data_IF_372405895432
#
_entry.id   IF_372405895432
#
_cell.length_a   1.000
_cell.length_b   1.000
_cell.length_c   1.000
_cell.angle_alpha   90.00
_cell.angle_beta   90.00
_cell.angle_gamma   90.00
#
_symmetry.space_group_name_H-M   'P 1'
#
loop_
_entity.id
_entity.type
_entity.pdbx_description
1 polymer ?
#
# COMPACT_ATOMS: atom_id res chain seq x y z
N UNK A 1 -1.97 15.38 7.25
CA UNK A 1 -1.44 15.13 5.74
C UNK A 1 0.24 16.18 5.92
N UNK A 2 0.34 17.02 6.82
CA UNK A 2 1.17 18.07 7.03
C UNK A 2 2.55 17.53 6.91
N UNK A 3 2.57 16.00 7.44
CA UNK A 3 3.87 15.18 7.00
C UNK A 3 4.05 14.85 6.13
N UNK A 4 2.78 14.06 5.54
CA UNK A 4 3.13 13.91 3.76
C UNK A 4 3.57 15.17 2.73
N UNK A 5 2.82 15.97 3.08
CA UNK A 5 3.19 17.72 2.52
C UNK A 5 4.68 17.74 2.79
N UNK A 6 5.02 17.74 3.65
CA UNK A 6 6.13 18.61 3.88
C UNK A 6 7.61 17.51 3.65
N UNK A 7 7.03 15.95 3.95
CA UNK A 7 8.21 15.02 3.11
C UNK A 7 8.44 15.31 1.91
N UNK A 8 7.08 15.53 1.17
CA UNK A 8 7.07 15.65 -0.32
C UNK A 8 7.38 16.62 -0.70
N UNK A 9 6.85 18.42 -0.57
CA UNK A 9 7.77 19.59 -0.57
C UNK A 9 8.88 19.42 -0.42
N UNK A 10 9.51 18.94 1.20
CA UNK A 10 10.99 19.09 0.97
C UNK A 10 12.05 18.48 -0.08
N UNK A 11 11.22 16.77 -0.08
CA UNK A 11 12.10 16.40 -1.36
C UNK A 11 11.74 16.98 -3.11
N UNK A 12 10.54 17.72 -2.99
CA UNK A 12 10.43 17.92 -4.38
C UNK A 12 11.62 19.51 -4.78
N UNK A 13 11.43 19.89 -3.34
CA UNK A 13 12.18 21.79 -3.63
C UNK A 13 13.45 21.64 -3.01
N UNK A 14 14.17 20.64 -2.97
CA UNK A 14 15.22 19.89 -2.27
C UNK A 14 15.73 20.34 -1.05
N UNK A 15 14.89 20.89 -0.51
CA UNK A 15 15.01 21.30 0.97
C UNK A 15 15.04 20.06 2.35
N UNK A 16 14.99 18.90 2.06
CA UNK A 16 15.02 17.36 2.77
C UNK A 16 15.98 16.98 1.70
N UNK A 17 17.50 17.26 2.55
CA UNK A 17 18.31 16.26 1.88
C UNK A 17 17.80 14.75 1.93
N UNK A 18 18.19 14.00 0.65
CA UNK A 18 17.45 12.42 0.91
C UNK A 18 17.86 12.01 1.65
N UNK A 19 18.82 11.86 2.27
CA UNK A 19 19.68 10.86 3.59
C UNK A 19 19.11 11.11 4.68
N UNK A 20 18.08 12.07 4.97
CA UNK A 20 16.81 12.13 6.16
C UNK A 20 16.19 11.38 5.96
N UNK A 21 16.12 10.62 4.94
CA UNK A 21 14.61 9.96 4.82
C UNK A 21 14.74 8.41 4.18
N UNK A 22 14.14 7.88 5.55
CA UNK A 22 14.30 6.08 5.28
C UNK A 22 13.30 5.96 4.23
N UNK A 23 13.71 4.93 3.41
CA UNK A 23 13.17 4.27 2.16
C UNK A 23 12.14 3.21 2.83
N UNK A 24 11.72 3.13 3.95
CA UNK A 24 10.30 2.56 5.09
C UNK A 24 8.96 3.58 5.12
N UNK A 25 9.57 5.12 4.91
CA UNK A 25 9.13 5.64 5.46
C UNK A 25 7.87 6.29 4.11
N UNK A 26 8.76 6.11 2.89
CA UNK A 26 8.47 6.16 1.64
C UNK A 26 7.46 5.24 1.14
N UNK A 27 7.78 3.82 1.48
CA UNK A 27 7.21 2.51 1.34
C UNK A 27 5.85 2.83 1.76
N UNK A 28 5.66 3.41 2.93
CA UNK A 28 4.74 3.37 3.72
C UNK A 28 4.02 4.52 3.22
N UNK A 29 4.14 5.51 3.48
CA UNK A 29 3.48 6.83 2.63
C UNK A 29 2.72 6.47 1.50
N UNK A 30 3.78 5.44 0.17
CA UNK A 30 2.85 5.56 -1.02
C UNK A 30 1.54 4.28 -0.40
N UNK A 31 1.97 3.47 -0.05
CA UNK A 31 0.47 2.41 0.42
C UNK A 31 -0.50 2.47 1.41
N UNK A 32 0.17 3.48 2.23
CA UNK A 32 -1.00 3.84 3.27
C UNK A 32 -1.90 5.44 2.39
N UNK A 33 -1.44 6.00 1.52
CA UNK A 33 -1.99 6.79 1.09
C UNK A 33 -2.81 6.63 -0.28
N UNK A 34 -2.30 5.22 -1.24
CA UNK A 34 -3.16 4.66 -1.68
C UNK A 34 -4.65 3.71 -1.14
N UNK A 35 -4.53 3.40 -0.11
CA UNK A 35 -5.79 3.08 0.47
C UNK A 35 -6.52 3.56 1.03
N UNK A 36 -6.10 4.81 1.78
CA UNK A 36 -7.22 5.95 2.04
C UNK A 36 -7.83 6.72 0.73
N UNK A 37 -6.81 6.74 0.29
CA UNK A 37 -7.80 7.23 -1.50
C UNK A 37 -8.57 6.55 -1.79
N UNK A 38 -8.34 5.24 -1.91
CA UNK A 38 -9.68 3.86 -2.49
C UNK A 38 -11.00 3.89 -1.42
N UNK A 39 -10.51 3.76 -0.09
CA UNK A 39 -11.10 3.99 0.94
C UNK A 39 -12.17 5.03 0.56
N UNK A 40 -11.95 6.20 0.57
CA UNK A 40 -12.67 7.19 0.32
C UNK A 40 -13.43 7.41 -0.92
N UNK A 41 -12.81 6.84 -2.28
CA UNK A 41 -13.35 6.89 -3.22
C UNK A 41 -14.48 5.54 -2.92
N UNK A 42 -14.50 4.50 -2.46
CA UNK A 42 -15.50 3.37 -1.88
C UNK A 42 -17.00 4.19 -1.25
N UNK A 43 -16.52 4.55 0.00
CA UNK A 43 -17.94 6.22 0.49
C UNK A 43 -17.98 7.02 -0.34
N UNK A 44 -17.68 7.66 -1.20
CA UNK A 44 -18.43 8.49 -2.14
C UNK A 44 -19.10 7.73 -2.83
N UNK A 45 -18.61 6.35 -3.46
CA UNK A 45 -19.49 5.76 -4.23
C UNK A 45 -20.85 5.42 -3.73
N UNK A 46 -20.74 5.03 -2.06
CA UNK A 46 -21.96 4.11 -1.35
C UNK A 46 -22.85 5.29 -1.04
N UNK A 47 -22.67 6.11 -1.14
CA UNK A 47 -23.79 7.57 -0.58
C UNK A 47 -24.83 7.38 -1.74
N UNK A 48 -26.09 6.99 -1.42
CA UNK A 48 -27.24 6.92 -2.21
C UNK A 48 -27.93 8.16 -1.96
N UNK A 49 -28.37 8.68 -3.77
CA UNK A 49 -28.74 10.04 -3.53
C UNK A 49 -30.22 10.08 -2.92
N UNK A 50 -30.35 9.94 -1.73
CA UNK A 50 -31.66 9.99 -0.31
C UNK A 50 -31.32 11.16 0.06
N UNK A 51 -32.60 12.03 0.06
CA UNK A 51 -32.56 12.95 1.52
C UNK A 51 -32.42 12.53 2.82
N UNK A 52 -31.67 13.52 3.06
CA UNK A 52 -31.25 13.69 4.40
C UNK A 52 -31.96 12.77 5.82
N UNK A 53 -32.23 11.54 6.06
CA UNK A 53 -32.62 11.20 7.42
C UNK A 53 -31.73 10.47 7.63
N UNK A 54 -30.87 11.46 8.80
CA UNK A 54 -29.80 11.41 9.73
C UNK A 54 -29.88 10.25 10.99
N UNK A 55 -29.46 8.86 10.07
CA UNK A 55 -28.88 7.94 11.13
C UNK A 55 -27.78 6.96 10.29
N UNK A 56 -26.50 6.99 9.96
CA UNK A 56 -25.85 6.16 9.29
C UNK A 56 -24.23 6.66 10.09
N UNK A 57 -23.93 6.78 11.14
CA UNK A 57 -23.07 7.22 12.06
C UNK A 57 -22.00 5.89 12.23
N UNK A 58 -22.05 4.83 11.85
CA UNK A 58 -20.90 3.46 12.58
C UNK A 58 -20.57 2.68 11.57
N UNK A 59 -19.36 3.33 10.72
CA UNK A 59 -18.18 2.50 10.19
C UNK A 59 -17.22 3.22 9.74
N UNK A 60 -16.53 4.20 11.05
CA UNK A 60 -15.88 5.01 10.53
C UNK A 60 -14.63 4.14 12.03
N UNK A 61 -14.53 3.58 12.63
CA UNK A 61 -13.83 3.43 13.85
C UNK A 61 -12.28 2.96 13.93
N UNK A 62 -11.76 2.77 12.14
CA UNK A 62 -10.24 2.71 12.31
C UNK A 62 -9.59 3.63 11.60
N UNK A 63 -10.36 4.04 10.34
CA UNK A 63 -10.37 5.31 9.47
C UNK A 63 -10.28 6.75 10.20
N UNK A 64 -10.89 7.07 12.08
CA UNK A 64 -10.64 8.15 12.01
C UNK A 64 -9.61 9.32 11.87
N UNK A 65 -8.56 8.76 11.28
CA UNK A 65 -7.44 10.04 11.26
C UNK A 65 -7.60 10.02 9.55
N UNK A 66 -7.77 9.26 8.53
CA UNK A 66 -8.39 9.18 7.35
C UNK A 66 -9.60 10.47 7.22
N UNK A 67 -11.00 9.99 8.25
CA UNK A 67 -12.08 10.77 7.43
C UNK A 67 -11.87 11.62 8.34
N UNK A 68 -11.18 12.68 8.91
CA UNK A 68 -10.92 14.32 9.27
C UNK A 68 -10.06 14.67 8.19
N UNK A 69 -8.82 14.24 7.35
CA UNK A 69 -8.43 14.44 6.44
C UNK A 69 -9.23 14.42 5.10
N UNK A 70 -10.09 14.75 4.51
CA UNK A 70 -10.82 15.21 2.94
C UNK A 70 -9.99 15.43 2.33
N UNK A 71 -9.24 14.51 2.10
CA UNK A 71 -8.31 14.20 1.01
C UNK A 71 -9.13 14.48 -0.65
N UNK A 72 -8.95 15.38 -0.77
CA UNK A 72 -9.63 15.50 -2.25
C UNK A 72 -8.56 14.98 -3.09
N UNK A 73 -9.16 13.77 -3.76
CA UNK A 73 -8.95 12.41 -4.76
C UNK A 73 -7.87 13.00 -5.86
N UNK A 74 -8.42 14.22 -6.44
CA UNK A 74 -7.94 14.99 -7.58
C UNK A 74 -6.13 15.52 -6.76
N UNK A 75 -6.29 16.02 -5.74
CA UNK A 75 -5.16 16.53 -4.86
C UNK A 75 -4.04 15.19 -4.58
N UNK A 76 -4.84 14.25 -4.52
CA UNK A 76 -4.09 12.92 -4.04
C UNK A 76 -3.19 12.82 -5.42
N UNK A 77 -4.30 12.05 -6.55
CA UNK A 77 -3.60 11.83 -8.30
C UNK A 77 -2.50 12.57 -8.47
N UNK A 78 -2.77 14.12 -8.39
CA UNK A 78 -1.55 15.28 -9.04
C UNK A 78 -0.63 14.54 -7.97
N UNK A 79 -0.79 14.77 -6.52
CA UNK A 79 0.68 14.50 -5.50
C UNK A 79 1.10 13.34 -5.98
N UNK A 80 0.75 12.10 -5.84
CA UNK A 80 0.75 10.90 -5.92
C UNK A 80 1.59 10.75 -7.61
N UNK A 81 0.98 11.36 -8.66
CA UNK A 81 1.61 11.10 -10.15
C UNK A 81 2.78 11.99 -10.10
N UNK A 82 2.61 13.05 -9.00
CA UNK A 82 4.70 13.84 -9.49
C UNK A 82 5.39 13.14 -8.72
N UNK A 83 5.27 12.56 -7.30
CA UNK A 83 6.12 12.40 -6.31
C UNK A 83 6.77 10.94 -7.00
N UNK A 84 5.87 9.93 -6.91
CA UNK A 84 6.55 9.06 -8.11
C UNK A 84 6.97 8.70 -9.22
N UNK A 85 6.89 9.52 -10.14
CA UNK A 85 7.88 9.79 -11.28
C UNK A 85 8.98 10.45 -10.84
N UNK A 86 8.99 11.52 -10.00
CA UNK A 86 9.89 11.69 -9.42
C UNK A 86 10.94 11.03 -9.14
N UNK A 87 10.59 10.07 -8.49
CA UNK A 87 11.39 9.12 -7.32
C UNK A 87 11.50 7.71 -9.07
N UNK A 88 10.80 7.53 -9.78
CA UNK A 88 10.98 6.80 -10.93
C UNK A 88 12.18 7.14 -11.60
N UNK A 89 12.18 8.72 -11.84
CA UNK A 89 13.19 9.08 -12.59
C UNK A 89 14.73 9.22 -11.45
N UNK A 90 14.68 9.71 -10.66
CA UNK A 90 15.62 9.62 -9.65
C UNK A 90 16.58 8.07 -9.86
N UNK A 91 15.58 7.15 -9.17
CA UNK A 91 15.95 5.79 -9.48
C UNK A 91 16.82 5.60 -11.02
N UNK A 92 16.25 5.56 -12.16
CA UNK A 92 16.91 5.30 -13.58
C UNK A 92 18.12 6.13 -13.63
N UNK A 93 17.98 7.38 -12.81
CA UNK A 93 19.13 8.08 -13.24
C UNK A 93 20.21 7.41 -12.11
N UNK A 94 20.11 6.96 -10.98
CA UNK A 94 20.56 6.38 -10.57
C UNK A 94 21.46 4.76 -11.03
N UNK A 95 20.17 4.00 -11.69
CA UNK A 95 20.60 2.62 -12.56
C UNK A 95 21.52 3.24 -13.29
N UNK A 96 21.67 4.21 -14.10
CA UNK A 96 22.83 4.88 -15.36
C UNK A 96 23.78 5.01 -15.19
N UNK A 97 24.44 5.72 -13.62
CA UNK A 97 25.00 6.56 -13.03
C UNK A 97 25.42 7.85 -13.71
N UNK A 98 24.36 8.66 -13.93
CA UNK A 98 24.46 9.62 -13.94
C UNK A 98 24.76 10.99 -12.48
N UNK A 99 25.23 11.59 -12.51
CA UNK A 99 25.22 11.93 -11.12
C UNK A 99 24.59 13.04 -10.75
N UNK A 100 24.01 13.75 -11.68
CA UNK A 100 22.83 14.56 -11.53
C UNK A 100 21.16 14.84 -11.57
N UNK A 101 20.86 14.99 -10.19
CA UNK A 101 19.61 14.29 -9.96
C UNK A 101 19.06 12.93 -9.51
N UNK A 102 20.53 12.06 -9.27
CA UNK A 102 20.41 10.56 -8.80
C UNK A 102 20.24 10.67 -7.73
N UNK A 103 19.07 9.30 -7.24
CA UNK A 103 19.26 9.26 -6.11
C UNK A 103 20.41 8.48 -5.31
N UNK A 104 21.02 8.28 -4.08
CA UNK A 104 22.23 7.52 -4.06
C UNK A 104 21.98 6.14 -3.94
N UNK A 105 23.12 5.66 -4.29
CA UNK A 105 22.81 4.01 -4.81
C UNK A 105 22.09 3.18 -3.58
N UNK A 106 22.95 3.42 -2.36
CA UNK A 106 22.60 2.83 -1.46
C UNK A 106 20.78 3.04 -0.94
N UNK A 107 19.82 4.48 -0.94
CA UNK A 107 19.10 4.71 -0.61
C UNK A 107 17.98 3.73 -2.11
N UNK A 108 18.26 3.67 -2.82
CA UNK A 108 17.46 2.67 -3.95
C UNK A 108 17.68 1.25 -3.65
N UNK A 109 18.65 0.64 -3.19
CA UNK A 109 19.06 -0.37 -2.57
C UNK A 109 17.72 -0.76 -1.29
N UNK A 110 17.84 0.10 -0.31
CA UNK A 110 17.28 0.36 0.48
C UNK A 110 15.61 0.28 0.00
N UNK A 111 15.48 1.21 -0.85
CA UNK A 111 13.73 1.19 -1.52
C UNK A 111 13.35 -0.28 -1.84
N UNK A 112 14.52 -0.85 -2.73
CA UNK A 112 13.89 -1.74 -3.20
C UNK A 112 13.88 -3.21 -2.23
N UNK A 113 14.99 -3.06 -1.01
CA UNK A 113 14.59 -3.56 -0.48
C UNK A 113 12.99 -3.69 0.50
N UNK A 114 12.78 -2.59 1.00
CA UNK A 114 11.54 -1.80 1.42
C UNK A 114 10.29 -2.53 0.78
N UNK A 115 10.27 -2.13 -0.68
CA UNK A 115 9.03 -2.54 -1.54
C UNK A 115 8.63 -4.09 -1.91
N UNK A 116 9.77 -4.78 -2.02
CA UNK A 116 9.89 -6.31 -1.76
C UNK A 116 8.42 -6.89 -0.62
N UNK A 117 8.43 -6.54 0.18
CA UNK A 117 7.27 -6.74 0.93
C UNK A 117 5.49 -6.44 1.00
N UNK A 118 5.85 -5.13 0.06
CA UNK A 118 4.45 -4.45 0.19
C UNK A 118 4.05 -4.24 -1.29
N UNK A 119 5.00 -4.07 -1.89
CA UNK A 119 4.80 -3.53 -3.58
C UNK A 119 3.81 -4.67 -4.33
N UNK A 120 3.86 -6.04 -4.10
CA UNK A 120 2.57 -6.83 -5.53
C UNK A 120 1.46 -6.78 -3.91
N UNK A 121 1.35 -7.14 -2.62
CA UNK A 121 0.26 -7.00 -1.99
C UNK A 121 -0.84 -5.69 -2.33
N UNK A 122 0.21 -4.47 -2.78
CA UNK A 122 -0.92 -3.46 -2.88
C UNK A 122 -1.33 -3.06 -3.94
N UNK A 123 -0.35 -3.84 -5.13
CA UNK A 123 -0.82 -3.57 -6.57
C UNK A 123 -1.87 -4.49 -6.80
N UNK A 124 -2.24 -5.77 -6.09
CA UNK A 124 -3.02 -7.10 -6.34
C UNK A 124 -4.45 -6.29 -5.58
N UNK A 125 -4.32 -5.20 -4.92
CA UNK A 125 -5.26 -4.55 -3.69
C UNK A 125 -5.63 -3.41 -5.07
N UNK A 126 -4.82 -2.70 -5.66
CA UNK A 126 -5.75 -1.72 -6.75
C UNK A 126 -5.99 -2.51 -7.76
N UNK A 127 -5.65 -3.81 -8.48
CA UNK A 127 -6.03 -4.14 -9.50
C UNK A 127 -7.85 -4.77 -9.01
N UNK A 128 -7.66 -5.35 -7.56
CA UNK A 128 -8.90 -6.19 -7.31
C UNK A 128 -10.18 -4.88 -7.59
N UNK A 129 -9.93 -3.64 -6.81
CA UNK A 129 -10.87 -2.72 -7.26
C UNK A 129 -11.31 -2.33 -8.56
N UNK A 130 -10.24 -2.55 -9.50
CA UNK A 130 -10.98 -2.58 -10.87
C UNK A 130 -11.94 -2.75 -10.93
N UNK A 131 -12.91 -3.55 -10.56
CA UNK A 131 -14.15 -3.85 -11.21
C UNK A 131 -15.20 -2.30 -10.79
N UNK A 132 -14.13 -1.66 -9.65
CA UNK A 132 -15.72 -0.19 -8.56
C UNK A 132 -14.83 0.80 -9.95
N UNK A 133 -14.01 1.04 -9.70
CA UNK A 133 -12.92 2.50 -10.23
C UNK A 133 -12.79 1.78 -11.67
N UNK A 134 -12.59 0.83 -12.89
CA UNK A 134 -11.62 0.57 -13.80
C UNK A 134 -11.62 2.09 -14.73
N UNK A 135 -12.97 2.94 -14.92
CA UNK A 135 -12.92 4.17 -15.51
C UNK A 135 -12.52 5.69 -14.88
N UNK A 136 -12.31 5.39 -13.42
CA UNK A 136 -11.96 6.86 -12.85
C UNK A 136 -9.94 6.80 -13.26
N UNK A 137 -10.31 8.32 -13.48
CA UNK A 137 -8.76 9.03 -13.51
C UNK A 137 -7.86 8.45 -12.72
N UNK A 138 -8.14 8.60 -11.39
CA UNK A 138 -7.51 8.69 -10.40
C UNK A 138 -7.24 6.65 -10.12
N UNK A 139 -7.70 6.19 -10.64
CA UNK A 139 -7.61 4.73 -10.44
C UNK A 139 -6.26 4.50 -11.67
N UNK A 140 -6.52 4.78 -12.52
CA UNK A 140 -5.63 4.71 -14.03
C UNK A 140 -4.11 5.69 -13.63
N UNK A 141 -4.16 6.42 -12.82
CA UNK A 141 -2.70 6.98 -12.45
C UNK A 141 -2.66 6.41 -11.44
N UNK A 142 -2.74 5.70 -10.72
CA UNK A 142 -2.43 5.43 -9.17
C UNK A 142 -1.86 3.91 -9.59
N UNK A 143 -3.17 3.40 -10.47
CA UNK A 143 -2.39 1.83 -10.80
C UNK A 143 -1.06 1.54 -11.93
N UNK A 144 -1.15 2.34 -13.01
CA UNK A 144 -0.05 2.56 -13.78
C UNK A 144 1.43 2.58 -12.96
N UNK A 145 0.98 4.36 -12.11
CA UNK A 145 2.01 4.95 -11.33
C UNK A 145 2.66 3.95 -10.36
N UNK A 146 2.13 2.84 -9.67
CA UNK A 146 2.50 2.06 -8.88
C UNK A 146 3.19 1.09 -9.43
N UNK A 147 2.56 0.37 -10.14
CA UNK A 147 3.12 -0.97 -11.14
C UNK A 147 4.75 -0.36 -12.08
N UNK A 148 5.03 0.62 -12.96
CA UNK A 148 6.10 1.51 -13.28
C UNK A 148 7.19 1.63 -12.29
N UNK A 149 6.25 1.68 -11.02
CA UNK A 149 7.78 2.31 -9.72
C UNK A 149 7.92 0.48 -9.16
N UNK A 150 7.89 -0.26 -9.56
CA UNK A 150 7.99 -1.30 -9.05
C UNK A 150 9.24 -1.78 -10.10
N UNK A 151 9.13 -1.61 -11.75
CA UNK A 151 9.19 -2.24 -12.87
C UNK A 151 10.51 -1.35 -12.27
N UNK A 152 11.04 -0.18 -12.40
CA UNK A 152 11.88 0.89 -12.33
C UNK A 152 12.51 0.11 -10.81
N UNK A 153 12.37 -0.27 -9.71
CA UNK A 153 13.18 -0.95 -8.61
C UNK A 153 13.46 -2.26 -9.63
N UNK A 154 13.44 -2.53 -10.14
CA UNK A 154 13.13 -3.64 -11.20
C UNK A 154 12.78 -5.29 -10.08
N UNK A 155 11.60 -5.32 -9.44
CA UNK A 155 10.82 -5.97 -8.86
C UNK A 155 10.00 -6.57 -10.56
N UNK A 156 10.11 -7.82 -10.20
CA UNK A 156 9.72 -8.80 -11.33
C UNK A 156 8.13 -9.49 -10.57
N UNK A 157 6.94 -8.89 -11.54
CA UNK A 157 5.74 -9.11 -11.04
C UNK A 157 5.21 -10.77 -10.75
N UNK A 158 5.90 -11.12 -11.38
CA UNK A 158 5.46 -12.79 -11.82
C UNK A 158 6.46 -13.24 -10.21
N UNK A 159 7.62 -12.97 -10.05
CA UNK A 159 8.18 -13.75 -8.95
C UNK A 159 7.89 -12.49 -7.69
N UNK A 160 7.05 -11.40 -7.43
CA UNK A 160 6.64 -11.28 -6.37
C UNK A 160 5.39 -11.73 -5.90
N UNK A 161 4.63 -11.63 -7.05
CA UNK A 161 3.39 -12.59 -6.96
C UNK A 161 3.85 -14.20 -6.59
N UNK A 162 4.57 -14.88 -7.03
CA UNK A 162 4.68 -15.88 -6.46
C UNK A 162 5.38 -15.95 -4.85
N UNK A 163 6.29 -15.04 -4.91
CA UNK A 163 7.06 -14.68 -3.19
C UNK A 163 5.82 -14.44 -2.69
N UNK A 164 4.72 -13.51 -2.90
CA UNK A 164 3.48 -12.91 -1.82
C UNK A 164 2.71 -14.30 -1.91
N UNK A 165 2.29 -15.19 -2.54
CA UNK A 165 1.43 -16.33 -2.58
C UNK A 165 1.91 -17.38 -1.42
N UNK A 166 3.63 -17.66 -2.10
CA UNK A 166 4.09 -18.31 -0.89
C UNK A 166 4.16 -18.22 0.36
N UNK A 167 4.58 -16.83 0.65
CA UNK A 167 4.48 -16.29 1.99
C UNK A 167 2.72 -16.21 2.51
N UNK A 168 2.32 -15.93 2.31
CA UNK A 168 0.32 -16.01 2.77
C UNK A 168 0.32 -17.00 2.61
N UNK A 169 0.43 -18.12 2.20
CA UNK A 169 0.85 -19.51 2.85
C UNK A 169 0.84 -20.24 3.99
N UNK A 170 1.94 -19.23 4.23
CA UNK A 170 3.17 -19.67 5.33
C UNK A 170 2.95 -19.19 6.55
N UNK A 171 1.86 -17.97 6.70
CA UNK A 171 2.11 -16.72 7.72
C UNK A 171 0.71 -17.28 8.74
N UNK A 172 0.87 -16.89 10.21
CA UNK A 172 -0.87 -17.12 10.59
C UNK A 172 -1.38 -16.02 10.67
N UNK A 173 -2.64 -16.23 10.54
CA UNK A 173 -3.43 -14.94 10.49
C UNK A 173 -3.63 -14.32 12.02
N UNK A 174 -3.70 -15.06 13.10
CA UNK A 174 -3.53 -14.89 14.29
C UNK A 174 -2.58 -13.70 14.52
N UNK A 175 -2.90 -12.22 15.27
CA UNK A 175 -1.70 -11.26 14.94
C UNK A 175 -0.61 -11.65 16.77
N UNK A 176 -1.12 -12.20 17.11
CA UNK A 176 -0.04 -12.90 18.28
C UNK A 176 0.66 -13.95 18.11
N UNK A 177 0.83 -14.61 16.83
CA UNK A 177 1.42 -15.76 16.88
C UNK A 177 2.83 -15.09 16.39
N UNK A 178 3.99 -16.08 17.00
CA UNK A 178 4.79 -16.02 16.34
C UNK A 178 5.25 -16.20 14.66
N UNK A 179 4.21 -17.18 14.29
CA UNK A 179 4.04 -17.34 12.46
C UNK A 179 3.62 -16.71 11.56
N UNK A 180 2.60 -15.49 12.57
CA UNK A 180 2.40 -13.98 11.98
C UNK A 180 2.93 -13.40 11.35
N UNK A 181 4.21 -13.04 11.74
CA UNK A 181 5.39 -11.98 11.31
C UNK A 181 6.64 -13.11 10.62
N UNK A 182 6.21 -14.51 11.30
CA UNK A 182 7.83 -15.33 10.34
C UNK A 182 7.13 -16.07 10.03
N UNK A 183 7.76 -16.89 8.75
CA UNK A 183 6.87 -17.77 7.47
C UNK A 183 7.16 -19.08 8.81
N UNK A 184 6.08 -19.85 8.90
CA UNK A 184 6.03 -21.46 9.35
C UNK A 184 6.81 -22.41 8.45
N UNK A 185 7.74 -23.11 9.32
CA UNK A 185 8.00 -24.37 8.35
C UNK A 185 7.43 -25.40 7.51
N UNK A 186 6.08 -25.43 8.50
CA UNK A 186 5.19 -26.51 8.06
C UNK A 186 3.79 -25.80 7.38
N UNK A 187 3.20 -26.53 6.23
CA UNK A 187 2.21 -25.98 5.89
C UNK A 187 0.41 -25.68 6.96
N UNK A 188 0.41 -24.62 6.69
CA UNK A 188 -0.98 -23.98 8.12
C UNK A 188 -2.21 -24.25 7.75
N UNK A 189 -3.10 -24.72 8.37
CA UNK A 189 -4.26 -24.94 8.48
C UNK A 189 -4.98 -24.23 7.63
N UNK A 190 -6.03 -24.52 6.55
CA UNK A 190 -6.89 -23.55 5.90
C UNK A 190 -8.10 -23.38 7.20
N UNK A 191 -8.42 -22.25 6.72
CA UNK A 191 -9.96 -21.65 7.73
C UNK A 191 -11.07 -22.44 6.59
N UNK A 192 -11.94 -23.60 7.06
CA UNK A 192 -12.74 -24.00 6.58
C UNK A 192 -14.07 -23.42 6.44
N UNK A 193 -14.25 -21.75 6.67
CA UNK A 193 -14.81 -20.99 6.68
C UNK A 193 -14.60 -20.29 5.40
N UNK A 194 -13.38 -19.62 5.34
CA UNK A 194 -13.55 -18.05 4.76
C UNK A 194 -12.63 -18.80 3.77
N UNK A 195 -12.03 -20.30 4.10
CA UNK A 195 -11.17 -20.46 2.74
C UNK A 195 -9.40 -19.61 2.94
N UNK A 196 -9.67 -18.52 3.07
CA UNK A 196 -8.33 -17.63 3.00
C UNK A 196 -7.46 -17.31 4.19
N UNK A 197 -8.15 -17.66 5.19
CA UNK A 197 -7.29 -17.70 6.06
C UNK A 197 -6.42 -18.59 7.04
N UNK A 198 -4.99 -18.77 7.45
CA UNK A 198 -4.16 -19.73 7.52
C UNK A 198 -4.02 -19.57 9.24
N UNK A 199 -3.86 -20.81 9.64
CA UNK A 199 -3.49 -21.00 10.98
C UNK A 199 -2.69 -21.99 11.50
N UNK A 200 -1.16 -21.62 12.29
CA UNK A 200 -0.64 -22.82 12.47
C UNK A 200 -1.36 -23.90 13.59
N UNK A 201 -2.26 -23.54 14.23
CA UNK A 201 -2.80 -24.57 15.31
C UNK A 201 -4.31 -24.44 14.97
N UNK A 202 -5.22 -25.12 15.65
CA UNK A 202 -6.41 -25.03 16.03
C UNK A 202 -6.77 -24.25 16.89
N UNK A 203 -5.92 -23.88 18.01
CA UNK A 203 -5.62 -23.13 18.93
C UNK A 203 -5.70 -21.56 18.59
N UNK A 204 -4.55 -21.30 17.86
CA UNK A 204 -4.94 -19.96 16.88
C UNK A 204 -6.32 -19.52 16.16
N UNK A 205 -6.91 -20.88 15.71
CA UNK A 205 -7.91 -20.46 14.89
C UNK A 205 -9.26 -20.13 15.42
N UNK A 206 -9.02 -20.65 16.79
CA UNK A 206 -10.13 -20.23 18.13
C UNK A 206 -9.75 -19.13 19.00
N UNK A 207 -8.93 -18.64 19.07
CA UNK A 207 -8.15 -16.99 19.33
C UNK A 207 -8.82 -16.19 18.54
N UNK A 208 -8.31 -16.39 16.82
CA UNK A 208 -8.36 -15.17 15.87
C UNK A 208 -10.64 -15.04 15.38
N UNK A 209 -11.36 -15.30 16.68
CA UNK A 209 -12.91 -14.78 16.32
C UNK A 209 -13.04 -13.86 16.21
N UNK A 210 -12.38 -12.73 16.95
CA UNK A 210 -12.62 -11.15 17.20
C UNK A 210 -11.70 -9.98 15.83
N UNK A 211 -11.82 -10.48 14.51
CA UNK A 211 -11.72 -9.51 13.62
C UNK A 211 -12.58 -10.06 12.16
N UNK A 212 -13.15 -9.02 11.88
CA UNK A 212 -13.83 -9.00 10.50
C UNK A 212 -12.98 -8.74 9.71
N UNK A 213 -13.04 -9.71 8.17
CA UNK A 213 -11.89 -9.97 7.25
C UNK A 213 -11.34 -8.47 6.90
N UNK A 214 -9.97 -8.50 6.82
CA UNK A 214 -9.17 -7.31 6.67
C UNK A 214 -8.99 -7.68 5.59
N UNK A 215 -9.36 -6.74 4.76
CA UNK A 215 -8.81 -6.69 3.26
C UNK A 215 -8.00 -5.21 3.09
#
# INVERSE_FOLDING_TARGET
MQCYSLVCEGLLYGEIAPEKIDARDVIFMFTHGIRCCFDNLSSAASEPGGEEDGVHHLCLSRTAHCADLQVDCKGFEDMFGRVSEDFCQGIRKSLSGEEKGSLPAIFVDELRVASRGVWYPTLRYIRELRPQFGTNATYGVVSSRWSRFGDVLGLNEAAERDRYELMRTRVCWWEDCTFNKTPSPKPLLTCKGCKEARYCSAACQRRSVRVPFRY
#
